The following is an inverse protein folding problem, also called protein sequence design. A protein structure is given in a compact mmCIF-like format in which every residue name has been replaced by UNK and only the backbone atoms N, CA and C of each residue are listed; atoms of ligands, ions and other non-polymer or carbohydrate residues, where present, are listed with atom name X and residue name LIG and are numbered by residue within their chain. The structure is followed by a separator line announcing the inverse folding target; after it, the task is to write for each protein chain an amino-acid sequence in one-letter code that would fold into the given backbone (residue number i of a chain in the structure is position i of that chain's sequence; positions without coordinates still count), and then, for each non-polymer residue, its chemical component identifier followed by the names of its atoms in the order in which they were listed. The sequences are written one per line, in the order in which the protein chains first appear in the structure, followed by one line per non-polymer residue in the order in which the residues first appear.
data_IF_173423355892
#
_entry.id   IF_173423355892
#
_cell.length_a   1.000
_cell.length_b   1.000
_cell.length_c   1.000
_cell.angle_alpha   90.00
_cell.angle_beta   90.00
_cell.angle_gamma   90.00
#
_symmetry.space_group_name_H-M   'P 1'
#
loop_
_entity.id
_entity.type
_entity.pdbx_description
1 polymer ?
#
# COMPACT_ATOMS: atom_id res chain seq x y z
N UNK A 1 0.55 6.62 -13.78
CA UNK A 1 -0.24 5.75 -14.73
C UNK A 1 -0.90 5.54 -14.40
N UNK A 2 -2.40 5.36 -15.01
CA UNK A 2 -3.37 4.46 -14.31
C UNK A 2 -4.47 5.51 -13.08
N UNK A 3 -4.19 6.52 -13.60
CA UNK A 3 -4.99 8.00 -11.84
C UNK A 3 -5.86 7.68 -12.23
N UNK A 4 -6.69 7.56 -13.22
CA UNK A 4 -8.29 7.24 -13.08
C UNK A 4 -8.68 6.05 -12.09
N UNK A 5 -8.02 4.89 -12.20
CA UNK A 5 -8.27 3.68 -10.74
C UNK A 5 -7.24 4.11 -9.58
N UNK A 6 -6.41 4.03 -9.96
CA UNK A 6 -5.34 4.41 -8.73
C UNK A 6 -6.05 5.47 -7.25
N UNK A 7 -6.81 6.41 -8.33
CA UNK A 7 -7.46 7.52 -7.43
C UNK A 7 -8.73 7.15 -7.00
N UNK A 8 -9.47 6.37 -7.39
CA UNK A 8 -11.08 5.63 -6.81
C UNK A 8 -10.55 4.44 -5.53
N UNK A 9 -9.23 4.12 -5.90
CA UNK A 9 -8.58 3.00 -5.05
C UNK A 9 -8.19 3.50 -3.52
N UNK A 10 -7.40 4.47 -3.88
CA UNK A 10 -6.98 5.63 -2.58
C UNK A 10 -8.18 6.07 -1.54
N UNK A 11 -8.91 6.75 -2.70
CA UNK A 11 -10.15 6.93 -2.45
C UNK A 11 -11.38 6.34 -1.07
N UNK A 12 -11.24 5.14 -2.31
CA UNK A 12 -12.30 4.44 -1.08
C UNK A 12 -11.75 4.00 0.16
N UNK A 13 -9.77 3.53 0.46
CA UNK A 13 -9.31 3.49 1.25
C UNK A 13 -9.28 4.52 2.50
N UNK A 14 -9.50 5.89 1.95
CA UNK A 14 -9.05 6.90 2.72
C UNK A 14 -10.62 6.85 3.58
N UNK A 15 -12.11 6.74 2.76
CA UNK A 15 -13.08 6.94 3.01
C UNK A 15 -13.57 5.93 4.50
N UNK A 16 -12.38 4.55 3.95
CA UNK A 16 -12.66 3.51 5.35
C UNK A 16 -11.99 3.51 6.27
N UNK A 17 -11.10 3.66 6.06
CA UNK A 17 -10.43 4.62 7.48
C UNK A 17 -11.27 5.38 8.54
N UNK A 18 -11.35 6.48 7.43
CA UNK A 18 -12.27 7.52 8.37
C UNK A 18 -13.56 7.01 8.62
N UNK A 19 -14.08 5.89 8.39
CA UNK A 19 -15.22 5.90 8.57
C UNK A 19 -15.49 4.39 9.83
N UNK A 20 -14.04 4.22 9.70
CA UNK A 20 -13.50 3.30 10.80
C UNK A 20 -13.01 3.91 12.23
N UNK A 21 -13.16 5.78 12.32
CA UNK A 21 -12.68 6.27 13.34
C UNK A 21 -11.11 6.63 13.31
N UNK A 22 -10.07 6.26 12.07
CA UNK A 22 -8.77 7.06 11.69
C UNK A 22 -8.91 8.54 11.39
N UNK A 23 -8.75 9.32 11.97
CA UNK A 23 -8.57 10.53 11.25
C UNK A 23 -7.84 10.90 10.30
N UNK A 24 -8.24 11.64 9.57
CA UNK A 24 -7.89 12.20 8.84
C UNK A 24 -6.22 12.87 8.66
N UNK A 25 -6.02 13.99 9.81
CA UNK A 25 -4.36 13.85 10.05
C UNK A 25 -3.56 12.60 9.82
N UNK A 26 -4.28 11.56 10.68
CA UNK A 26 -3.03 10.74 10.39
C UNK A 26 -2.77 9.98 9.55
N UNK A 27 -3.53 10.29 8.04
CA UNK A 27 -3.66 9.91 6.71
C UNK A 27 -2.62 10.63 6.10
N UNK A 28 -1.33 9.90 6.11
CA UNK A 28 -0.54 10.40 5.15
C UNK A 28 -0.28 9.47 3.76
N UNK A 29 -0.55 10.06 2.47
CA UNK A 29 -0.53 10.20 1.34
C UNK A 29 0.33 10.64 0.61
N UNK A 30 1.54 8.98 -0.16
CA UNK A 30 2.88 9.69 -0.63
C UNK A 30 2.15 9.01 -2.00
N UNK A 31 2.76 10.23 -3.49
CA UNK A 31 2.59 9.63 -4.81
C UNK A 31 3.97 9.43 -4.86
N UNK A 32 3.79 7.91 -5.83
CA UNK A 32 5.04 7.09 -6.03
C UNK A 32 5.25 7.41 -7.84
N UNK A 33 6.02 7.56 -8.69
CA UNK A 33 6.42 7.73 -10.31
C UNK A 33 5.09 5.67 -10.82
N UNK A 34 5.13 4.81 -10.09
CA UNK A 34 4.94 3.79 -10.49
C UNK A 34 4.95 2.54 -9.48
N UNK A 35 4.40 1.46 -10.03
CA UNK A 35 4.20 0.56 -9.23
C UNK A 35 5.21 -0.46 -8.20
N UNK A 36 5.91 0.31 -9.41
CA UNK A 36 7.66 -0.93 -8.69
C UNK A 36 8.46 -0.02 -7.78
N UNK A 37 8.29 1.39 -7.47
CA UNK A 37 8.43 2.50 -6.65
C UNK A 37 7.38 1.93 -5.05
N UNK A 38 6.68 1.31 -5.45
CA UNK A 38 5.59 1.60 -3.90
C UNK A 38 6.30 0.88 -3.03
N UNK A 39 7.20 -0.20 -2.98
CA UNK A 39 8.18 -0.49 -2.25
C UNK A 39 8.96 -0.14 -1.94
N UNK A 40 9.79 1.01 -2.31
CA UNK A 40 10.43 2.06 -2.02
C UNK A 40 9.35 2.70 -0.66
N UNK A 41 8.55 3.40 -1.35
CA UNK A 41 7.73 4.48 -0.58
C UNK A 41 7.28 3.64 0.81
N UNK A 42 6.85 2.51 0.78
CA UNK A 42 6.49 1.61 2.03
C UNK A 42 7.91 1.55 2.79
N UNK A 43 8.86 1.21 2.26
CA UNK A 43 9.95 0.93 3.28
C UNK A 43 10.44 2.10 4.01
N UNK A 44 10.52 3.46 3.40
CA UNK A 44 9.96 4.64 4.09
C UNK A 44 9.79 5.02 5.39
N UNK A 45 8.42 4.62 5.26
CA UNK A 45 7.35 4.40 6.40
C UNK A 45 7.16 3.40 7.80
N UNK A 46 7.68 2.46 6.76
CA UNK A 46 8.37 1.02 7.80
C UNK A 46 9.37 0.94 8.92
N UNK A 47 10.70 2.29 8.21
CA UNK A 47 11.85 2.56 8.74
C UNK A 47 11.74 3.67 9.32
N UNK A 48 10.22 4.58 9.25
CA UNK A 48 10.47 5.39 10.31
C UNK A 48 10.36 6.78 9.49
N UNK A 49 9.89 7.42 8.13
CA UNK A 49 10.36 8.32 7.57
C UNK A 49 10.48 9.78 8.26
N UNK A 50 11.53 10.11 8.34
CA UNK A 50 11.93 11.60 8.91
C UNK A 50 11.36 12.94 8.07
N UNK A 51 10.29 13.36 8.37
CA UNK A 51 9.69 14.74 7.87
C UNK A 51 10.25 15.78 8.45
N UNK A 52 11.06 16.59 8.51
CA UNK A 52 11.45 18.08 9.38
C UNK A 52 11.75 17.57 10.32
N UNK A 53 12.34 16.92 10.93
CA UNK A 53 13.63 16.47 12.04
C UNK A 53 12.96 15.16 12.80
N UNK A 54 11.49 15.10 12.79
CA UNK A 54 11.04 14.20 13.69
C UNK A 54 10.68 13.17 12.75
N UNK A 55 11.31 11.42 13.27
CA UNK A 55 10.64 10.47 12.93
C UNK A 55 9.21 10.05 13.14
N UNK A 56 7.92 9.73 11.77
CA UNK A 56 7.00 9.54 11.89
C UNK A 56 6.73 7.84 11.72
N UNK A 57 6.18 7.30 12.41
CA UNK A 57 6.33 5.82 12.18
C UNK A 57 4.21 5.46 11.70
N UNK A 58 4.26 4.88 10.71
CA UNK A 58 3.13 4.44 10.75
C UNK A 58 2.33 3.10 11.15
N UNK A 59 1.58 2.82 11.98
CA UNK A 59 0.64 1.53 12.11
C UNK A 59 0.49 0.19 11.53
N UNK A 60 0.16 1.00 9.82
CA UNK A 60 0.02 0.07 9.31
C UNK A 60 0.39 1.03 7.43
N UNK A 61 0.80 0.53 6.51
CA UNK A 61 1.48 1.05 5.13
C UNK A 61 0.08 0.16 4.40
N UNK A 62 -0.31 1.08 3.21
CA UNK A 62 -1.54 0.25 2.07
C UNK A 62 -0.50 0.79 0.95
N UNK A 63 -0.03 0.00 0.43
CA UNK A 63 0.38 0.12 -1.10
C UNK A 63 -0.81 -0.25 -2.56
N UNK A 64 -1.14 1.41 -2.91
CA UNK A 64 -1.62 1.38 -4.23
C UNK A 64 -1.65 1.33 -5.52
N UNK A 65 -1.58 0.11 -6.11
CA UNK A 65 -1.43 0.63 -7.66
C UNK A 65 -1.79 0.08 -8.87
N UNK A 66 -1.84 -0.14 -9.56
CA UNK A 66 -2.44 -0.68 -10.75
C UNK A 66 -1.56 -1.09 -12.50
N UNK A 67 -1.83 -2.26 -12.21
CA UNK A 67 -0.72 -3.21 -13.54
C UNK A 67 -1.70 -3.59 -14.55
N UNK A 68 -1.93 -3.37 -15.59
CA UNK A 68 -2.37 -4.24 -16.71
C UNK A 68 -1.51 -4.20 -17.90
N UNK A 69 -2.11 -5.41 -18.30
CA UNK A 69 -1.22 -6.47 -19.07
C UNK A 69 -0.93 -5.08 -20.72
N UNK A 70 0.26 -5.47 -20.87
CA UNK A 70 0.54 -5.07 -21.98
C UNK A 70 1.02 -6.28 -23.11
N UNK A 71 1.85 -5.60 -24.22
CA UNK A 71 2.34 -6.76 -24.73
C UNK A 71 3.85 -7.21 -24.80
N UNK A 72 4.12 -6.55 -23.95
CA UNK A 72 5.41 -7.49 -23.29
C UNK A 72 5.59 -8.07 -22.04
N UNK A 73 6.52 -9.29 -21.97
CA UNK A 73 7.02 -10.03 -20.50
C UNK A 73 7.16 -8.28 -19.05
N UNK A 74 6.85 -7.13 -19.41
CA UNK A 74 7.46 -6.06 -18.65
C UNK A 74 6.38 -6.17 -17.45
N UNK A 75 5.25 -6.92 -17.72
CA UNK A 75 3.90 -6.88 -17.03
C UNK A 75 4.46 -7.97 -15.81
N UNK A 76 4.72 -8.78 -15.86
CA UNK A 76 5.16 -10.11 -15.30
C UNK A 76 6.19 -8.93 -14.50
N UNK A 77 7.59 -8.57 -14.69
CA UNK A 77 8.38 -8.32 -13.62
C UNK A 77 8.11 -7.53 -13.29
N UNK A 78 6.96 -6.34 -13.46
CA UNK A 78 6.47 -5.10 -12.34
C UNK A 78 5.88 -6.00 -11.34
N UNK A 79 4.91 -6.80 -11.52
CA UNK A 79 4.10 -7.47 -10.42
C UNK A 79 5.18 -8.25 -9.63
N UNK A 80 5.88 -8.94 -10.12
CA UNK A 80 6.70 -9.99 -9.12
C UNK A 80 7.56 -9.05 -8.55
N UNK A 81 8.18 -7.75 -9.16
CA UNK A 81 8.56 -6.52 -8.22
C UNK A 81 8.15 -6.33 -6.97
N UNK A 82 7.11 -5.60 -7.27
CA UNK A 82 6.05 -5.24 -6.15
C UNK A 82 5.66 -6.45 -5.13
N UNK A 83 5.25 -7.58 -5.58
CA UNK A 83 5.06 -8.51 -4.90
C UNK A 83 5.52 -8.94 -4.00
N UNK A 84 7.14 -9.32 -4.36
CA UNK A 84 8.35 -9.79 -3.68
C UNK A 84 8.77 -8.41 -2.35
N UNK A 85 8.84 -7.13 -3.52
CA UNK A 85 9.33 -6.11 -2.27
C UNK A 85 8.58 -6.13 -1.15
N UNK A 86 6.58 -6.28 -1.30
CA UNK A 86 5.92 -6.08 -0.32
C UNK A 86 5.58 -7.25 0.91
N UNK A 87 6.17 -8.65 0.27
CA UNK A 87 6.79 -9.67 1.52
C UNK A 87 8.22 -10.03 1.84
N UNK A 88 9.01 -9.12 1.27
CA UNK A 88 10.03 -9.02 1.99
C UNK A 88 10.46 -7.90 3.30
N UNK A 89 9.18 -6.74 2.82
CA UNK A 89 9.09 -5.81 3.99
C UNK A 89 8.41 -6.28 5.27
N UNK A 90 7.40 -7.34 4.84
CA UNK A 90 6.50 -7.62 6.13
C UNK A 90 7.02 -9.29 6.89
N UNK A 91 7.80 -9.86 5.94
CA UNK A 91 8.90 -11.04 6.52
C UNK A 91 10.29 -10.35 7.27
N UNK A 92 10.17 -9.14 7.06
CA UNK A 92 11.40 -8.49 8.23
C UNK A 92 11.40 -7.54 9.06
N UNK A 93 9.78 -7.36 9.03
CA UNK A 93 9.12 -6.25 9.44
C UNK A 93 9.42 -6.31 11.33
N UNK A 94 10.23 -5.24 11.86
CA UNK A 94 10.64 -5.48 12.40
C UNK A 94 12.67 -5.73 13.23
N UNK A 95 12.76 -6.49 11.99
CA UNK A 95 14.16 -6.98 12.32
C UNK A 95 15.22 -5.99 11.86
N UNK A 96 15.33 -4.43 11.83
CA UNK A 96 16.58 -3.74 11.31
C UNK A 96 15.96 -2.22 12.14
N UNK A 97 15.48 -2.29 13.68
CA UNK A 97 16.27 -1.55 14.15
C UNK A 97 17.03 -2.16 15.88
N UNK A 98 18.31 -1.50 14.98
CA UNK A 98 19.77 -1.89 15.61
C UNK A 98 19.75 -0.75 16.98
N UNK A 99 19.01 0.14 17.01
CA UNK A 99 19.07 1.25 18.46
C UNK A 99 18.00 0.62 19.49
N UNK A 100 18.37 -0.11 20.36
CA UNK A 100 17.81 0.17 21.61
C UNK A 100 16.27 0.32 22.25
N UNK A 101 15.23 -0.15 21.43
CA UNK A 101 14.37 0.08 21.38
C UNK A 101 12.98 -1.39 20.73
N UNK A 102 12.04 -1.60 21.54
CA UNK A 102 11.18 -2.46 21.15
C UNK A 102 10.93 -2.65 19.45
N UNK A 103 11.08 -3.72 18.81
CA UNK A 103 10.48 -3.61 17.23
C UNK A 103 9.22 -3.49 16.89
N UNK A 104 9.14 -2.66 16.16
CA UNK A 104 7.78 -1.52 15.61
C UNK A 104 7.61 -2.62 14.83
N UNK A 105 6.29 -3.72 14.68
CA UNK A 105 5.97 -4.37 13.48
C UNK A 105 4.74 -3.42 12.74
N UNK A 106 5.41 -2.75 11.71
CA UNK A 106 4.32 -2.46 10.09
C UNK A 106 4.09 -3.04 9.23
N UNK A 107 2.61 -3.43 9.40
CA UNK A 107 2.15 -4.68 8.34
C UNK A 107 1.88 -3.69 7.23
N UNK A 108 2.70 -4.33 5.79
CA UNK A 108 2.40 -3.28 4.41
C UNK A 108 1.65 -4.34 3.62
N UNK A 109 0.39 -3.39 3.48
CA UNK A 109 -1.17 -4.35 2.94
C UNK A 109 -0.85 -3.78 1.00
N UNK A 110 -0.70 -5.11 0.66
CA UNK A 110 -1.18 -5.09 -0.65
C UNK A 110 -2.51 -4.75 -1.39
N UNK A 111 -2.49 -3.58 -2.09
CA UNK A 111 -3.85 -3.01 -2.76
C UNK A 111 -3.52 -3.03 -4.30
N UNK A 112 -2.96 -3.85 -4.63
CA UNK A 112 -1.71 -3.33 -5.64
C UNK A 112 -3.16 -4.27 -6.83
N UNK A 113 -4.41 -3.49 -7.93
CA UNK A 113 -4.13 -4.40 -9.11
C UNK A 113 -3.13 -4.90 -10.18
N UNK A 114 -3.38 -6.13 -10.46
CA UNK A 114 -2.88 -7.00 -11.33
C UNK A 114 -3.80 -7.54 -12.22
N UNK A 115 -4.03 -6.96 -13.37
CA UNK A 115 -5.26 -7.01 -14.55
C UNK A 115 -5.10 -7.37 -16.18
N UNK A 116 -5.28 -7.65 -16.82
CA UNK A 116 -5.25 -8.40 -18.58
C UNK A 116 -5.94 -7.30 -18.94
N UNK A 117 -6.57 -6.34 -18.54
CA UNK A 117 -7.36 -5.06 -19.14
C UNK A 117 -8.02 -4.20 -17.77
N UNK A 118 -8.31 -2.95 -18.79
CA UNK A 118 -8.75 -1.83 -18.36
C UNK A 118 -10.10 -1.88 -17.36
N UNK A 119 -11.17 -2.87 -17.94
CA UNK A 119 -12.13 -3.16 -17.44
C UNK A 119 -12.15 -3.90 -16.19
N UNK A 120 -11.58 -4.91 -16.46
CA UNK A 120 -11.03 -5.53 -14.78
C UNK A 120 -10.44 -4.87 -14.29
N UNK A 121 -9.71 -3.68 -14.05
CA UNK A 121 -9.45 -3.11 -13.18
C UNK A 121 -10.48 -2.14 -12.49
N UNK A 122 -11.20 -1.45 -13.47
CA UNK A 122 -12.11 -0.85 -13.46
C UNK A 122 -13.08 -1.37 -12.38
N UNK A 123 -13.52 -2.92 -12.56
CA UNK A 123 -13.84 -3.59 -11.97
C UNK A 123 -13.75 -3.78 -9.82
N UNK A 124 -12.66 -3.74 -10.17
CA UNK A 124 -11.85 -3.86 -8.41
C UNK A 124 -11.85 -2.49 -8.30
N UNK A 125 -12.45 -0.90 -8.99
CA UNK A 125 -11.77 0.04 -8.65
C UNK A 125 -13.20 1.03 -8.20
N UNK A 126 -14.00 -0.01 -7.36
CA UNK A 126 -16.01 0.54 -7.29
C UNK A 126 -16.72 0.26 -8.32
N UNK A 127 -16.31 -0.56 -9.27
CA UNK A 127 -16.86 -1.13 -10.05
C UNK A 127 -17.45 -2.81 -9.30
N UNK A 128 -18.08 -3.42 -10.30
CA UNK A 128 -18.60 -4.64 -9.85
C UNK A 128 -17.82 -5.33 -9.20
N UNK A 129 -17.58 -5.88 -9.05
CA UNK A 129 -16.25 -6.89 -8.05
C UNK A 129 -15.79 -5.54 -6.84
N UNK A 130 -16.56 -4.79 -6.14
CA UNK A 130 -15.73 -3.82 -5.39
C UNK A 130 -14.70 -2.79 -5.30
N UNK A 131 -14.16 -2.69 -4.24
CA UNK A 131 -12.60 -1.42 -4.51
C UNK A 131 -12.04 -2.32 -3.32
N UNK A 132 -10.85 -2.16 -4.21
CA UNK A 132 -9.63 -3.16 -3.61
C UNK A 132 -9.04 -2.18 -2.61
N UNK A 133 -8.85 -0.70 -2.58
CA UNK A 133 -8.42 0.06 -1.71
C UNK A 133 -9.46 -0.15 -0.46
N UNK A 134 -10.83 -0.22 -0.19
CA UNK A 134 -11.37 -0.96 0.74
C UNK A 134 -11.14 -1.92 1.57
N UNK A 135 -10.96 -3.07 1.09
CA UNK A 135 -10.47 -3.90 1.46
C UNK A 135 -9.33 -4.21 1.86
N UNK A 136 -8.38 -3.01 1.41
CA UNK A 136 -6.87 -3.16 1.85
C UNK A 136 -7.11 -2.25 3.42
N UNK A 137 -8.08 -1.25 3.28
CA UNK A 137 -7.91 -0.07 4.56
C UNK A 137 -8.56 -1.41 5.44
N UNK A 138 -9.91 -2.06 5.89
CA UNK A 138 -10.04 -3.01 6.15
C UNK A 138 -9.15 -3.68 7.07
N UNK A 139 -8.51 -4.58 5.84
CA UNK A 139 -7.03 -5.43 6.24
C UNK A 139 -6.12 -4.68 7.18
N UNK A 140 -5.61 -3.36 6.66
CA UNK A 140 -4.60 -2.14 7.41
C UNK A 140 -4.84 -2.01 9.05
N UNK A 141 -6.47 -2.04 9.35
CA UNK A 141 -6.88 -2.43 10.67
C UNK A 141 -7.22 -3.22 11.40
N UNK A 142 -7.33 -4.10 10.64
CA UNK A 142 -6.99 -5.80 11.31
C UNK A 142 -5.64 -5.75 11.51
N UNK A 143 -4.76 -5.39 10.84
CA UNK A 143 -3.04 -5.89 11.33
C UNK A 143 -2.86 -5.15 11.82
N UNK A 144 -2.63 -3.94 12.18
CA UNK A 144 -2.67 -2.79 13.08
C UNK A 144 -2.97 -3.24 14.14
N UNK A 145 -4.14 -4.74 14.52
CA UNK A 145 -4.36 -4.49 16.10
C UNK A 145 -4.39 -5.84 16.38
N UNK A 146 -3.63 -6.55 15.71
CA UNK A 146 -3.32 -7.54 15.77
C UNK A 146 -2.80 -8.37 16.94
N UNK A 147 -1.92 -7.42 17.56
CA UNK A 147 -1.00 -7.36 18.78
C UNK A 147 -1.47 -6.65 19.80
#
# INVERSE_FOLDING_TARGET
WNSEITHKLAQGAIDTLVKHGVKEENIDVMHVPGTVELTYGAALYVSGKKKFGMLKYADAVIVIGCVIQGDTPHFDYVCQSVTQGVTILNAQGGANDRAYYTPRYCPVIFSVLTTLDKQQALDRAGGRLGNKGVEGAVTAIKMANLL
#
